data_IF_212305262478
#
_entry.id   IF_212305262478
#
_cell.length_a   1.000
_cell.length_b   1.000
_cell.length_c   1.000
_cell.angle_alpha   90.00
_cell.angle_beta   90.00
_cell.angle_gamma   90.00
#
_symmetry.space_group_name_H-M   'P 1'
#
loop_
_entity.id
_entity.type
_entity.pdbx_description
1 polymer ?
#
# COMPACT_ATOMS: atom_id res chain seq x y z
N UNK A 1 14.31 2.48 -13.19
CA UNK A 1 13.14 3.89 -13.02
C UNK A 1 12.38 3.54 -13.70
N UNK A 2 11.75 2.56 -14.54
CA UNK A 2 10.85 1.85 -15.08
C UNK A 2 9.95 0.84 -14.06
N UNK A 3 10.46 0.42 -12.92
CA UNK A 3 9.69 -0.17 -12.14
C UNK A 3 9.18 0.64 -11.04
N UNK A 4 9.90 1.91 -11.09
CA UNK A 4 9.23 2.27 -10.01
C UNK A 4 8.17 3.02 -10.19
N UNK A 5 8.28 3.51 -11.64
CA UNK A 5 7.09 4.13 -11.95
C UNK A 5 5.80 3.50 -12.32
N UNK A 6 6.06 1.63 -12.71
CA UNK A 6 4.95 1.00 -12.36
C UNK A 6 4.59 0.95 -11.63
N UNK A 7 4.80 0.93 -10.30
CA UNK A 7 4.54 0.90 -8.94
C UNK A 7 3.61 2.16 -8.28
N UNK A 8 4.44 3.38 -9.21
CA UNK A 8 3.67 4.44 -8.42
C UNK A 8 2.45 4.54 -9.92
N UNK A 9 2.14 4.45 -11.26
CA UNK A 9 0.95 4.28 -11.85
C UNK A 9 -0.15 3.55 -11.00
N UNK A 10 0.46 1.76 -11.02
CA UNK A 10 -0.39 0.94 -9.94
C UNK A 10 -0.97 1.69 -8.50
N UNK A 11 -0.20 2.71 -7.89
CA UNK A 11 -0.85 3.20 -6.38
C UNK A 11 -2.18 4.52 -6.62
N UNK A 12 -1.59 5.07 -7.99
CA UNK A 12 -2.28 6.22 -8.57
C UNK A 12 -3.60 5.95 -8.79
N UNK A 13 -3.51 4.33 -10.10
CA UNK A 13 -4.68 3.72 -10.10
C UNK A 13 -5.74 3.29 -8.80
N UNK A 14 -4.90 2.97 -7.94
CA UNK A 14 -5.91 2.49 -6.69
C UNK A 14 -6.47 3.94 -5.86
N UNK A 15 -5.97 5.09 -6.24
CA UNK A 15 -7.02 5.78 -5.45
C UNK A 15 -5.39 7.11 -4.58
N UNK A 16 -4.63 5.81 -4.56
CA UNK A 16 -3.04 6.71 -3.75
C UNK A 16 -2.92 8.26 -4.39
N UNK A 17 -2.75 9.40 -3.14
CA UNK A 17 -1.96 10.34 -4.14
C UNK A 17 -0.19 10.87 -3.62
N UNK A 18 0.23 11.01 -3.91
CA UNK A 18 1.62 11.41 -3.34
C UNK A 18 1.40 12.15 -2.31
N UNK A 19 2.04 12.20 -1.10
CA UNK A 19 1.96 13.03 0.67
C UNK A 19 3.15 13.44 0.55
N UNK A 20 4.61 12.69 0.56
CA UNK A 20 5.81 13.16 0.82
C UNK A 20 6.78 12.23 0.00
N UNK A 21 7.73 12.92 -0.15
CA UNK A 21 8.90 12.04 -0.81
C UNK A 21 10.43 12.18 -0.07
N UNK A 22 10.49 11.16 0.49
CA UNK A 22 12.13 11.24 1.60
C UNK A 22 12.87 12.31 1.15
N UNK A 23 13.53 12.84 1.97
CA UNK A 23 15.10 13.44 1.96
C UNK A 23 15.90 13.52 1.04
N UNK A 24 15.97 12.11 0.92
CA UNK A 24 16.77 11.14 -0.11
C UNK A 24 16.80 10.97 -1.41
N UNK A 25 15.23 10.86 -1.71
CA UNK A 25 14.66 10.27 -2.54
C UNK A 25 14.71 8.55 -2.82
N UNK A 26 14.79 8.45 -1.72
CA UNK A 26 14.75 6.60 -1.72
C UNK A 26 13.41 6.32 -1.40
N UNK A 27 12.44 6.66 -0.75
CA UNK A 27 11.23 6.77 -0.13
C UNK A 27 10.27 7.79 -0.94
N UNK A 28 9.33 6.84 -1.35
CA UNK A 28 8.69 8.24 -1.84
C UNK A 28 7.09 7.43 -1.18
N UNK A 29 5.98 8.22 -0.52
CA UNK A 29 5.20 8.23 0.14
C UNK A 29 3.78 8.56 -0.83
N UNK A 30 2.72 7.87 -0.55
CA UNK A 30 1.17 7.99 -1.04
C UNK A 30 0.14 7.81 -0.13
N UNK A 31 -0.55 8.39 0.24
CA UNK A 31 -1.91 8.36 1.49
C UNK A 31 -2.89 8.28 0.30
N UNK A 32 -3.92 7.46 0.81
CA UNK A 32 -5.41 7.48 0.67
C UNK A 32 -6.53 8.73 1.04
N UNK A 33 -6.84 9.72 0.31
CA UNK A 33 -7.18 10.63 0.76
C UNK A 33 -8.57 10.01 1.42
N UNK A 34 -9.32 9.23 1.16
CA UNK A 34 -10.61 8.63 1.32
C UNK A 34 -10.63 6.95 2.19
N UNK A 35 -10.84 6.62 3.49
CA UNK A 35 -10.49 5.61 4.25
C UNK A 35 -11.15 4.74 3.45
N UNK A 36 -10.77 3.62 3.73
CA UNK A 36 -11.40 2.11 3.08
C UNK A 36 -12.94 2.42 3.38
N UNK A 37 -13.92 2.71 2.90
CA UNK A 37 -15.48 2.37 3.37
C UNK A 37 -15.78 1.21 4.24
N UNK A 38 -15.13 -0.04 3.85
CA UNK A 38 -15.53 -1.04 5.08
C UNK A 38 -14.59 -0.98 6.01
N UNK A 39 -13.79 -0.34 6.27
CA UNK A 39 -12.96 -0.13 7.59
C UNK A 39 -12.77 0.92 8.56
N UNK A 40 -12.69 1.77 7.56
CA UNK A 40 -12.70 2.94 7.78
C UNK A 40 -11.49 3.78 7.41
N UNK A 41 -10.46 2.90 7.70
CA UNK A 41 -9.00 3.04 7.73
C UNK A 41 -7.78 3.70 6.61
N UNK A 42 -7.49 4.51 7.19
CA UNK A 42 -6.49 4.94 5.87
C UNK A 42 -4.90 4.42 5.94
N UNK A 43 -4.81 4.27 4.24
CA UNK A 43 -4.15 3.02 4.31
C UNK A 43 -2.73 4.38 3.50
N UNK A 44 -1.72 3.56 3.63
CA UNK A 44 -0.35 4.41 3.06
C UNK A 44 0.34 3.80 2.83
N UNK A 45 1.30 3.84 1.84
CA UNK A 45 2.03 3.65 0.87
C UNK A 45 3.50 3.64 0.65
N UNK A 46 4.71 3.22 0.91
CA UNK A 46 5.85 3.55 0.85
C UNK A 46 6.74 2.71 -0.43
N UNK A 47 7.04 3.58 -1.46
CA UNK A 47 7.02 3.00 -2.33
C UNK A 47 8.85 3.07 -2.10
N UNK A 48 9.79 1.76 -1.94
CA UNK A 48 11.35 2.25 -1.87
C UNK A 48 11.75 2.06 -2.95
N UNK A 49 12.76 2.59 -3.55
CA UNK A 49 13.55 2.72 -4.61
C UNK A 49 14.68 2.14 -4.86
N UNK A 50 15.02 1.81 -3.33
CA UNK A 50 16.19 0.97 -3.35
C UNK A 50 16.08 -0.21 -3.23
N UNK A 51 15.20 -1.21 -2.95
CA UNK A 51 15.04 -2.15 -2.71
C UNK A 51 13.96 -2.87 -3.96
N UNK A 52 13.56 -1.46 -4.40
CA UNK A 52 12.50 -1.62 -5.41
C UNK A 52 11.29 -2.40 -4.90
N UNK A 53 10.73 -2.15 -3.95
CA UNK A 53 9.57 -2.84 -3.15
C UNK A 53 8.52 -1.82 -3.18
N UNK A 54 7.01 -2.32 -2.41
CA UNK A 54 6.19 -0.94 -2.05
C UNK A 54 5.75 -1.33 -0.84
N UNK A 55 5.75 -1.27 0.29
CA UNK A 55 5.40 -1.26 1.68
C UNK A 55 3.53 -0.67 1.93
N UNK A 56 2.50 -1.31 2.10
CA UNK A 56 1.27 -0.98 2.70
C UNK A 56 1.05 -0.92 3.76
N UNK A 57 0.88 -0.01 4.36
CA UNK A 57 0.27 0.49 5.89
C UNK A 57 -0.92 0.42 5.75
N UNK A 58 -1.72 -0.34 7.12
CA UNK A 58 -3.02 -0.17 7.50
C UNK A 58 -3.22 -0.66 8.98
N UNK A 59 -4.15 0.59 9.60
CA UNK A 59 -4.85 -0.04 10.90
C UNK A 59 -5.99 -0.88 10.43
N UNK A 60 -5.28 -2.16 11.12
CA UNK A 60 -6.33 -3.18 11.58
C UNK A 60 -7.61 -3.17 12.63
N UNK A 61 -8.29 -4.12 12.44
CA UNK A 61 -9.38 -3.96 13.33
C UNK A 61 -9.37 -3.93 14.79
N UNK A 62 -8.08 -3.95 15.83
CA UNK A 62 -7.51 -3.60 16.47
C UNK A 62 -6.94 -2.62 16.92
N UNK A 63 -7.01 -1.52 15.88
CA UNK A 63 -6.51 -0.15 16.36
C UNK A 63 -4.99 -0.33 15.83
N UNK A 64 -4.04 -1.30 14.99
CA UNK A 64 -2.47 -1.30 15.68
C UNK A 64 -2.47 -1.39 14.07
N UNK A 65 -1.12 -0.63 13.99
CA UNK A 65 -0.42 -0.74 12.35
C UNK A 65 0.06 -1.93 11.87
N UNK A 66 -0.58 -1.97 11.21
CA UNK A 66 0.41 -3.54 10.27
C UNK A 66 0.42 -3.14 9.24
N UNK A 67 1.17 -3.92 8.47
CA UNK A 67 2.18 -3.66 7.09
C UNK A 67 2.41 -5.30 6.25
N UNK A 68 2.62 -4.54 5.05
CA UNK A 68 2.78 -5.52 3.70
C UNK A 68 3.85 -5.42 3.07
N UNK A 69 5.38 -5.71 2.76
CA UNK A 69 5.91 -5.26 2.08
C UNK A 69 5.96 -6.20 0.44
N UNK A 70 5.89 -5.77 -0.87
CA UNK A 70 5.56 -6.47 -2.02
C UNK A 70 6.50 -5.91 -3.21
N UNK A 71 7.32 -6.73 -3.56
CA UNK A 71 8.38 -6.71 -4.47
C UNK A 71 7.76 -7.24 -5.91
N UNK A 72 6.67 -6.45 -6.08
CA UNK A 72 6.42 -6.86 -7.66
C UNK A 72 4.68 -6.16 -7.60
N UNK A 73 5.09 -5.06 -8.99
CA UNK A 73 3.92 -4.32 -9.29
C UNK A 73 2.66 -5.46 -9.58
N UNK A 74 2.64 -6.78 -10.03
CA UNK A 74 1.83 -7.52 -9.79
C UNK A 74 1.13 -7.94 -8.75
N UNK A 75 1.78 -8.32 -7.66
CA UNK A 75 1.48 -8.20 -6.54
C UNK A 75 0.89 -7.02 -5.60
N UNK A 76 1.26 -5.97 -5.75
CA UNK A 76 0.50 -4.75 -5.57
C UNK A 76 -0.77 -4.25 -6.26
N UNK A 77 -1.31 -4.52 -7.54
CA UNK A 77 -2.22 -4.53 -8.13
C UNK A 77 -3.11 -5.31 -7.57
N UNK A 78 -2.41 -6.81 -7.27
CA UNK A 78 -3.87 -7.59 -6.64
C UNK A 78 -4.07 -6.88 -4.92
N UNK A 79 -3.24 -7.22 -4.37
CA UNK A 79 -3.35 -6.57 -3.16
C UNK A 79 -4.18 -5.26 -3.11
N UNK A 80 -4.30 -4.06 -4.12
CA UNK A 80 -5.32 -2.92 -4.05
C UNK A 80 -6.33 -3.27 -4.77
N UNK A 81 -6.22 -4.36 -5.62
CA UNK A 81 -7.46 -4.29 -6.87
C UNK A 81 -8.73 -5.34 -6.35
N UNK A 82 -7.58 -6.27 -5.75
CA UNK A 82 -8.72 -7.94 -6.01
C UNK A 82 -10.30 -7.76 -4.66
N UNK A 83 -10.19 -6.87 -3.97
CA UNK A 83 -10.84 -7.30 -2.83
C UNK A 83 -10.94 -6.27 -1.46
N UNK A 84 -12.68 -5.72 -1.14
CA UNK A 84 -12.55 -5.07 -0.20
C UNK A 84 -11.71 -5.20 1.14
N UNK A 85 -11.16 -4.35 1.81
CA UNK A 85 -9.83 -4.81 2.87
C UNK A 85 -10.27 -5.57 3.52
N UNK A 86 -11.63 -5.49 3.99
CA UNK A 86 -12.09 -6.74 5.14
C UNK A 86 -12.15 -8.35 4.87
N UNK A 87 -11.50 -8.53 3.60
CA UNK A 87 -11.05 -10.06 3.02
C UNK A 87 -9.50 -9.81 3.62
N UNK A 88 -9.19 -8.92 2.98
CA UNK A 88 -7.56 -9.19 2.86
C UNK A 88 -6.69 -9.15 4.59
N UNK A 89 -7.58 -8.00 5.58
CA UNK A 89 -7.42 -8.52 6.91
C UNK A 89 -7.70 -9.62 7.56
N UNK A 90 -8.84 -10.45 7.16
CA UNK A 90 -9.54 -11.55 7.55
C UNK A 90 -7.77 -13.21 7.17
N UNK A 91 -7.96 -12.90 5.94
CA UNK A 91 -6.57 -13.76 5.63
C UNK A 91 -5.46 -13.40 6.42
N UNK A 92 -4.74 -12.24 6.58
CA UNK A 92 -3.88 -11.68 7.67
C UNK A 92 -4.10 -12.19 8.52
N UNK A 93 -5.14 -12.38 9.58
CA UNK A 93 -5.20 -13.18 10.89
C UNK A 93 -5.31 -14.29 10.78
N UNK A 94 -5.73 -14.85 9.67
CA UNK A 94 -6.02 -16.78 9.49
C UNK A 94 -4.76 -17.18 8.77
N UNK A 95 -3.38 -16.60 9.66
CA UNK A 95 -2.19 -17.28 9.07
C UNK A 95 -2.47 -18.49 9.84
N UNK A 96 -2.87 -19.76 9.31
CA UNK A 96 -2.45 -21.19 9.78
C UNK A 96 -2.13 -22.07 9.04
#
# INVERSE_FOLDING_TARGET
MEELQLFQAAARECGFVVAEESKDCTALWFRKTVPDPSTGTHQRLCLDSMTRSATVYWTNVRGLTDSKTLRSVAALREWLGGIPMAHQLNKAVTGS
#
